data_IF_103099496077
#
_entry.id   IF_103099496077
#
_cell.length_a   1.000
_cell.length_b   1.000
_cell.length_c   1.000
_cell.angle_alpha   90.00
_cell.angle_beta   90.00
_cell.angle_gamma   90.00
#
_symmetry.space_group_name_H-M   'P 1'
#
loop_
_entity.id
_entity.type
_entity.pdbx_description
1 polymer ?
#
# COMPACT_ATOMS: atom_id res chain seq x y z
N UNK A 1 -42.50 -17.51 13.23
CA UNK A 1 -42.04 -16.21 13.73
C UNK A 1 -40.55 -16.96 13.74
N UNK A 2 -39.57 -16.80 13.45
CA UNK A 2 -38.38 -16.92 13.59
C UNK A 2 -37.61 -16.22 14.14
N UNK A 3 -37.09 -16.95 15.93
CA UNK A 3 -36.46 -15.77 17.22
C UNK A 3 -35.40 -15.58 16.42
N UNK A 4 -35.32 -14.17 15.94
CA UNK A 4 -34.07 -13.82 15.88
C UNK A 4 -33.03 -14.01 17.31
N UNK A 5 -31.81 -14.47 16.70
CA UNK A 5 -31.04 -14.62 17.90
C UNK A 5 -30.37 -13.69 18.16
N UNK A 6 -30.60 -13.15 19.37
CA UNK A 6 -29.94 -12.21 19.94
C UNK A 6 -28.26 -12.27 20.30
N UNK A 7 -27.50 -11.25 19.37
CA UNK A 7 -26.50 -11.42 18.86
C UNK A 7 -25.53 -10.53 20.55
N UNK A 8 -24.94 -11.63 21.14
CA UNK A 8 -24.23 -11.59 22.23
C UNK A 8 -23.51 -9.95 21.26
N UNK A 9 -23.03 -9.22 22.54
CA UNK A 9 -22.57 -7.32 22.89
C UNK A 9 -21.59 -7.47 21.66
N UNK A 10 -21.80 -6.34 21.11
CA UNK A 10 -21.19 -5.85 19.38
C UNK A 10 -19.67 -5.10 19.77
N UNK A 11 -18.77 -4.76 21.19
CA UNK A 11 -17.81 -4.74 21.48
C UNK A 11 -16.83 -5.28 20.83
N UNK A 12 -16.10 -5.25 20.06
CA UNK A 12 -15.58 -5.75 18.77
C UNK A 12 -14.65 -7.30 19.05
N UNK A 13 -15.45 -8.43 18.74
CA UNK A 13 -14.54 -9.23 18.75
C UNK A 13 -13.09 -9.09 17.85
N UNK A 14 -13.10 -8.42 17.04
CA UNK A 14 -12.12 -8.01 15.98
C UNK A 14 -10.80 -7.30 16.24
N UNK A 15 -10.80 -7.09 17.62
CA UNK A 15 -9.42 -6.38 18.63
C UNK A 15 -8.96 -7.00 19.57
N UNK A 16 -10.19 -8.12 19.67
CA UNK A 16 -8.94 -9.46 19.97
C UNK A 16 -8.47 -10.63 19.41
N UNK A 17 -8.39 -10.38 18.30
CA UNK A 17 -7.30 -10.79 16.56
C UNK A 17 -5.61 -10.26 16.95
N UNK A 18 -5.53 -8.82 17.26
CA UNK A 18 -4.67 -8.33 17.33
C UNK A 18 -3.96 -8.80 18.85
N UNK A 19 -3.44 -9.76 18.78
CA UNK A 19 -2.65 -10.22 20.39
C UNK A 19 -1.43 -9.59 20.20
N UNK A 20 -1.05 -9.55 21.50
CA UNK A 20 0.54 -8.72 20.96
C UNK A 20 1.05 -9.81 20.62
N UNK A 21 1.33 -11.12 20.57
CA UNK A 21 2.33 -11.86 19.67
C UNK A 21 1.94 -11.36 18.37
N UNK A 22 0.48 -11.73 17.53
CA UNK A 22 0.68 -11.45 15.99
C UNK A 22 0.65 -9.86 16.18
N UNK A 23 0.57 -8.98 17.17
CA UNK A 23 1.03 -7.66 16.74
C UNK A 23 2.36 -7.71 16.31
N UNK A 24 3.45 -8.46 17.36
CA UNK A 24 4.82 -8.83 17.37
C UNK A 24 5.46 -8.79 15.96
N UNK A 25 4.77 -10.13 15.53
CA UNK A 25 5.17 -10.67 14.16
C UNK A 25 4.65 -9.84 13.08
N UNK A 26 3.74 -9.08 12.68
CA UNK A 26 3.06 -8.07 11.73
C UNK A 26 4.39 -7.35 11.80
N UNK A 27 5.12 -6.66 13.14
CA UNK A 27 5.66 -5.61 13.10
C UNK A 27 7.12 -6.24 12.58
N UNK A 28 7.38 -7.28 13.00
CA UNK A 28 8.88 -7.86 12.60
C UNK A 28 9.31 -8.19 11.53
N UNK A 29 7.82 -8.79 10.81
CA UNK A 29 8.11 -8.97 9.34
C UNK A 29 7.56 -8.00 8.57
N UNK A 30 7.00 -6.86 9.08
CA UNK A 30 7.00 -5.44 7.87
C UNK A 30 8.92 -4.63 8.34
N UNK A 31 9.36 -4.90 9.39
CA UNK A 31 10.48 -4.38 9.53
C UNK A 31 11.67 -5.11 8.37
N UNK A 32 11.26 -6.91 8.65
CA UNK A 32 12.25 -7.49 7.64
C UNK A 32 11.84 -7.34 5.97
N UNK A 33 10.55 -6.30 5.67
CA UNK A 33 10.41 -6.08 4.08
C UNK A 33 9.76 -7.00 3.73
N UNK A 34 8.71 -7.77 4.30
CA UNK A 34 7.87 -8.25 3.91
C UNK A 34 6.40 -7.58 3.33
N UNK A 35 5.84 -8.28 2.06
CA UNK A 35 5.08 -8.17 1.56
C UNK A 35 3.96 -7.97 2.67
N UNK A 36 2.74 -6.79 2.77
CA UNK A 36 1.70 -7.22 3.49
C UNK A 36 1.17 -8.44 3.50
N UNK A 37 0.54 -9.15 2.64
CA UNK A 37 -0.27 -10.69 1.86
C UNK A 37 0.77 -11.67 2.99
N UNK A 38 2.64 -11.80 2.86
CA UNK A 38 2.80 -12.61 3.32
C UNK A 38 3.28 -12.44 5.03
N UNK A 39 2.82 -11.25 5.26
CA UNK A 39 3.56 -10.41 6.77
C UNK A 39 2.12 -11.25 7.50
N UNK A 40 0.59 -10.72 6.52
CA UNK A 40 -0.38 -11.20 7.16
C UNK A 40 -0.17 -12.95 7.51
N UNK A 41 -0.16 -13.52 6.54
CA UNK A 41 0.07 -14.93 6.72
C UNK A 41 0.90 -15.46 7.60
N UNK A 42 1.99 -14.97 7.39
CA UNK A 42 3.13 -15.30 8.65
C UNK A 42 2.53 -15.40 10.17
N UNK A 43 1.93 -14.10 10.35
CA UNK A 43 1.68 -13.68 11.67
C UNK A 43 -0.12 -14.45 12.02
N UNK A 44 -0.48 -15.54 11.30
CA UNK A 44 -1.71 -16.41 10.92
C UNK A 44 -3.14 -15.34 10.75
N UNK A 45 -2.97 -14.14 10.21
CA UNK A 45 -4.55 -13.60 10.12
C UNK A 45 -4.36 -13.57 8.85
N UNK A 46 -5.71 -13.15 8.13
CA UNK A 46 -6.09 -13.18 6.66
C UNK A 46 -5.55 -11.43 6.18
N UNK A 47 -4.75 -10.89 5.34
CA UNK A 47 -4.18 -10.25 4.77
C UNK A 47 -5.32 -9.21 4.75
N UNK A 48 -7.20 -9.34 4.38
CA UNK A 48 -8.31 -8.04 4.96
C UNK A 48 -8.20 -8.10 6.25
N UNK A 49 -7.71 -8.44 7.55
CA UNK A 49 -8.18 -8.58 8.72
C UNK A 49 -6.64 -7.04 8.86
N UNK A 50 -5.48 -7.36 8.26
CA UNK A 50 -4.65 -7.02 8.65
C UNK A 50 -4.59 -4.82 7.71
N UNK A 51 -5.05 -5.45 6.49
CA UNK A 51 -5.42 -4.07 5.51
C UNK A 51 -6.37 -3.29 6.65
N UNK A 52 -7.69 -3.61 7.01
CA UNK A 52 -8.41 -2.90 7.61
C UNK A 52 -7.97 -2.36 9.37
N UNK A 53 -7.08 -3.19 9.94
CA UNK A 53 -6.51 -2.45 11.37
C UNK A 53 -5.91 -1.36 10.52
N UNK A 54 -5.01 -1.02 9.56
CA UNK A 54 -4.38 -0.81 8.98
C UNK A 54 -4.96 0.75 8.53
N UNK A 55 -6.19 0.45 8.09
CA UNK A 55 -7.03 1.64 7.22
C UNK A 55 -7.71 2.26 8.66
N UNK A 56 -8.28 1.52 9.94
CA UNK A 56 -8.75 2.41 10.79
C UNK A 56 -7.51 3.11 11.72
N UNK A 57 -6.51 2.82 11.95
CA UNK A 57 -5.33 3.76 12.35
C UNK A 57 -5.06 4.33 11.88
N UNK A 58 -4.91 4.60 10.66
CA UNK A 58 -4.75 5.83 9.79
C UNK A 58 -6.04 6.75 9.94
N UNK A 59 -6.73 6.12 9.55
CA UNK A 59 -8.24 7.03 9.05
C UNK A 59 -8.41 8.15 10.97
N UNK A 60 -7.96 7.50 11.93
CA UNK A 60 -8.60 7.76 13.40
C UNK A 60 -7.13 8.52 13.32
N UNK A 61 -5.88 8.12 13.32
CA UNK A 61 -4.91 9.09 12.84
C UNK A 61 -4.82 10.30 12.45
N UNK A 62 -5.42 10.24 11.30
CA UNK A 62 -5.93 11.85 9.98
C UNK A 62 -6.73 12.28 11.34
N UNK A 63 -7.70 11.96 11.76
CA UNK A 63 -9.06 12.58 12.07
C UNK A 63 -8.80 13.55 13.30
N UNK A 64 -7.44 12.97 14.35
CA UNK A 64 -7.10 13.27 15.36
C UNK A 64 -5.72 14.21 14.97
N UNK A 65 -5.22 13.98 14.07
CA UNK A 65 -4.35 15.60 13.56
C UNK A 65 -5.68 16.47 13.00
N UNK A 66 -6.38 16.48 12.47
CA UNK A 66 -7.17 17.65 12.00
C UNK A 66 -8.15 18.22 13.28
N UNK A 67 -8.07 17.45 14.46
CA UNK A 67 -8.37 18.41 15.73
C UNK A 67 -9.87 17.64 16.08
N UNK A 68 -10.45 16.19 15.55
CA UNK A 68 -11.89 15.53 15.44
C UNK A 68 -11.47 15.05 16.80
N UNK A 69 -12.80 15.07 17.46
CA UNK A 69 -12.63 13.88 19.14
C UNK A 69 -12.19 12.45 18.69
N UNK A 70 -11.25 11.93 19.67
CA UNK A 70 -10.81 10.79 19.32
C UNK A 70 -11.71 9.20 19.76
N UNK A 71 -11.66 8.59 19.13
CA UNK A 71 -12.36 7.22 19.17
C UNK A 71 -11.43 6.64 20.38
N UNK A 72 -11.57 6.37 21.63
CA UNK A 72 -10.58 5.39 22.64
C UNK A 72 -11.39 4.07 22.23
N UNK A 73 -11.85 3.56 20.92
CA UNK A 73 -11.74 2.34 21.26
C UNK A 73 -10.79 1.74 19.61
N UNK A 74 -10.77 2.71 19.05
CA UNK A 74 -9.65 2.98 17.90
C UNK A 74 -8.32 3.35 17.95
N UNK A 75 -7.48 3.34 19.94
CA UNK A 75 -6.40 3.91 20.05
C UNK A 75 -5.38 2.49 20.00
N UNK A 76 -5.90 1.65 20.05
CA UNK A 76 -4.81 0.36 19.62
C UNK A 76 -4.72 0.09 18.67
N UNK A 77 -5.50 0.59 17.90
CA UNK A 77 -4.91 0.14 16.04
C UNK A 77 -4.16 1.18 15.64
N UNK A 78 -4.91 2.46 15.87
CA UNK A 78 -3.45 3.38 15.73
C UNK A 78 -1.96 3.67 16.52
N UNK A 79 -1.85 2.89 17.54
CA UNK A 79 -0.92 2.56 18.15
C UNK A 79 -0.14 1.32 17.36
N UNK A 80 -0.76 0.05 16.95
CA UNK A 80 -0.31 -0.15 15.58
C UNK A 80 0.03 0.09 14.74
N UNK A 81 -0.99 0.72 13.61
CA UNK A 81 -0.21 1.48 12.73
C UNK A 81 0.87 2.55 12.81
N UNK A 82 1.48 2.87 13.66
CA UNK A 82 2.25 3.62 13.89
C UNK A 82 3.32 3.12 13.98
N UNK A 83 3.08 1.44 14.85
CA UNK A 83 4.48 0.87 15.05
C UNK A 83 5.05 -0.04 13.94
N UNK A 84 3.82 -0.02 12.81
CA UNK A 84 3.64 -0.85 11.30
C UNK A 84 4.35 0.09 10.60
N UNK A 85 4.27 0.99 10.60
CA UNK A 85 5.36 2.69 10.04
C UNK A 85 6.22 2.63 10.44
N UNK A 86 7.00 2.67 11.32
CA UNK A 86 8.03 2.83 12.00
C UNK A 86 8.69 1.84 11.30
N UNK A 87 8.66 0.21 11.67
CA UNK A 87 8.77 -0.58 11.06
C UNK A 87 9.13 -0.52 9.53
N UNK A 88 8.39 -0.42 9.03
CA UNK A 88 8.40 0.00 7.54
C UNK A 88 9.65 1.05 7.08
N UNK A 89 9.50 2.12 8.00
CA UNK A 89 10.21 3.17 7.65
C UNK A 89 12.10 2.42 7.93
N UNK A 90 11.95 1.78 9.22
CA UNK A 90 13.44 1.19 9.50
C UNK A 90 13.71 0.36 8.54
N UNK A 91 12.91 -0.61 8.02
CA UNK A 91 13.33 -1.16 6.97
C UNK A 91 14.05 -0.56 5.91
N UNK A 92 13.19 0.77 5.27
CA UNK A 92 13.91 1.53 4.07
C UNK A 92 15.31 2.20 4.49
N UNK A 93 15.53 2.08 5.95
CA UNK A 93 16.49 3.65 6.57
C UNK A 93 17.81 2.05 6.55
N UNK A 94 17.26 0.78 6.68
CA UNK A 94 18.48 -0.50 6.54
C UNK A 94 18.71 -0.23 5.48
N UNK A 95 17.73 -0.53 4.19
CA UNK A 95 18.26 -0.92 2.86
C UNK A 95 19.17 0.41 2.44
N UNK A 96 18.46 1.94 2.76
CA UNK A 96 19.66 3.11 2.66
C UNK A 96 20.73 2.84 3.10
N UNK A 97 21.02 2.48 4.07
CA UNK A 97 22.02 2.56 4.64
C UNK A 97 23.08 1.26 4.15
N UNK A 98 22.73 0.30 3.66
CA UNK A 98 23.47 -0.90 2.83
C UNK A 98 24.18 -0.08 1.78
N UNK A 99 22.80 0.87 0.69
CA UNK A 99 23.13 1.66 -0.47
C UNK A 99 24.46 3.01 -0.32
N UNK A 100 24.33 3.19 0.86
CA UNK A 100 25.93 3.99 1.42
C UNK A 100 26.22 3.78 2.20
N UNK A 101 26.72 2.17 2.14
CA UNK A 101 27.81 1.42 2.49
C UNK A 101 28.77 1.01 1.51
N UNK A 102 27.85 1.09 0.34
CA UNK A 102 28.12 0.22 -0.69
C UNK A 102 29.40 1.40 -1.34
N UNK A 103 28.65 2.55 -1.62
CA UNK A 103 28.77 4.14 -2.32
C UNK A 103 29.96 4.62 -2.22
N UNK A 104 30.23 4.52 -0.44
CA UNK A 104 31.44 4.71 0.86
C UNK A 104 32.71 3.50 -0.02
N UNK A 105 32.19 2.69 -0.55
CA UNK A 105 33.44 1.65 -0.84
C UNK A 105 33.74 1.07 0.34
N UNK A 106 32.06 0.45 0.62
CA UNK A 106 32.00 -0.57 2.04
C UNK A 106 33.70 -1.33 2.30
N UNK A 107 34.36 -1.09 3.25
CA UNK A 107 35.42 -1.47 4.17
C UNK A 107 36.01 -2.88 3.61
N UNK A 108 37.33 -2.53 3.30
CA UNK A 108 38.83 -3.84 3.14
C UNK A 108 38.67 -4.41 4.26
N UNK A 109 38.83 -5.91 4.13
CA UNK A 109 39.46 -6.98 5.20
C UNK A 109 40.70 -7.34 4.26
N UNK A 110 41.95 -6.50 4.24
CA UNK A 110 43.35 -7.36 4.03
C UNK A 110 44.62 -6.12 5.03
N UNK A 111 44.97 -7.09 5.60
CA UNK A 111 46.33 -6.69 6.46
C UNK A 111 46.71 -8.51 6.28
N UNK A 112 48.03 -8.43 5.29
CA UNK A 112 48.81 -9.77 4.98
C UNK A 112 49.92 -9.72 5.87
N UNK A 113 49.64 -10.41 6.50
CA UNK A 113 50.79 -11.44 7.63
C UNK A 113 51.52 -12.23 6.47
N UNK A 114 52.62 -12.05 6.11
CA UNK A 114 53.66 -13.26 5.73
C UNK A 114 54.70 -13.73 6.95
N UNK A 115 54.28 -14.85 6.74
CA UNK A 115 55.78 -15.51 7.44
C UNK A 115 57.55 -15.59 6.00
N UNK A 116 58.09 -15.04 7.35
CA UNK A 116 59.28 -14.13 6.90
C UNK A 116 60.23 -15.61 6.19
N UNK A 117 60.29 -16.53 6.86
CA UNK A 117 60.55 -17.65 6.90
C UNK A 117 60.48 -18.72 5.96
N UNK A 118 59.25 -19.29 5.82
CA UNK A 118 58.14 -20.24 4.84
C UNK A 118 57.69 -19.32 3.69
N UNK A 119 57.50 -18.42 3.36
CA UNK A 119 56.92 -17.36 2.27
C UNK A 119 55.58 -18.05 1.98
N UNK A 120 55.09 -18.36 3.02
CA UNK A 120 53.65 -19.31 2.47
C UNK A 120 52.42 -18.07 3.23
N UNK A 121 51.34 -18.11 2.31
CA UNK A 121 50.59 -17.06 2.99
C UNK A 121 49.65 -17.70 4.09
N UNK A 122 49.34 -17.08 5.31
CA UNK A 122 48.55 -17.59 6.49
C UNK A 122 46.92 -17.38 6.11
N UNK A 123 46.83 -16.77 5.61
CA UNK A 123 45.14 -16.46 5.70
C UNK A 123 44.82 -15.32 4.58
N UNK A 124 43.96 -16.07 3.25
CA UNK A 124 43.41 -15.17 2.66
C UNK A 124 42.10 -14.69 2.63
N UNK A 125 41.79 -12.93 2.39
CA UNK A 125 40.25 -12.34 2.37
C UNK A 125 40.26 -11.58 1.57
N UNK A 126 38.87 -12.97 1.08
CA UNK A 126 38.25 -11.80 -0.38
C UNK A 126 36.84 -11.33 0.03
N UNK A 127 36.54 -9.59 -0.34
CA UNK A 127 35.99 -8.99 -0.37
C UNK A 127 34.21 -9.17 -1.02
N UNK A 128 33.12 -9.22 -0.76
CA UNK A 128 31.87 -9.21 -1.82
C UNK A 128 31.11 -7.77 -1.27
N UNK A 129 31.61 -7.04 -1.79
CA UNK A 129 30.86 -5.82 -1.59
C UNK A 129 29.38 -5.98 -1.16
N UNK A 130 28.71 -5.58 -0.44
CA UNK A 130 27.23 -5.42 0.02
C UNK A 130 26.73 -4.82 -1.76
N UNK A 131 25.82 -5.76 -2.46
CA UNK A 131 24.67 -5.48 -3.64
C UNK A 131 24.27 -4.71 -2.91
N UNK A 132 24.24 -3.24 -3.76
CA UNK A 132 23.26 -2.20 -3.53
C UNK A 132 21.93 -2.30 -4.45
N UNK A 133 22.57 -3.12 -5.46
CA UNK A 133 21.33 -3.21 -6.82
C UNK A 133 20.12 -3.51 -5.62
N UNK A 134 20.55 -5.01 -4.84
CA UNK A 134 19.40 -5.70 -4.30
C UNK A 134 18.79 -4.63 -3.41
N UNK A 135 19.54 -3.85 -2.51
CA UNK A 135 18.43 -2.92 -1.54
C UNK A 135 18.41 -1.43 -2.51
N UNK A 136 18.54 -0.85 -3.28
CA UNK A 136 18.06 -0.05 -4.27
C UNK A 136 16.74 -0.70 -5.20
N UNK A 137 16.98 -2.03 -5.23
CA UNK A 137 15.53 -2.70 -5.67
C UNK A 137 14.60 -3.27 -4.48
N UNK A 138 14.64 -3.34 -3.80
CA UNK A 138 13.72 -3.01 -2.17
C UNK A 138 13.00 -1.53 -2.17
N UNK A 139 13.93 -0.60 -2.21
CA UNK A 139 13.44 0.70 -1.86
C UNK A 139 12.62 0.64 -3.29
N UNK A 140 13.10 0.87 -4.21
CA UNK A 140 12.12 1.09 -5.46
C UNK A 140 10.71 0.38 -5.22
N UNK A 141 10.23 -1.03 -5.10
CA UNK A 141 9.35 -1.80 -4.95
C UNK A 141 8.32 -1.05 -3.90
N UNK A 142 8.99 -0.98 -2.68
CA UNK A 142 8.29 -0.83 -1.12
C UNK A 142 8.07 0.53 -1.35
N UNK A 143 8.90 1.41 -1.16
CA UNK A 143 8.99 3.02 -0.95
C UNK A 143 9.14 4.00 -2.21
N UNK A 144 8.25 3.52 -3.22
CA UNK A 144 7.95 3.96 -5.27
C UNK A 144 7.32 5.60 -4.68
N UNK A 145 6.81 6.20 -4.16
CA UNK A 145 6.16 6.89 -4.32
C UNK A 145 8.08 8.12 -3.52
N UNK A 146 8.71 7.49 -3.34
CA UNK A 146 10.03 8.30 -2.97
C UNK A 146 11.56 7.67 -4.00
N UNK A 147 11.18 5.99 -4.03
CA UNK A 147 12.61 5.66 -4.75
C UNK A 147 12.34 5.62 -5.99
N UNK A 148 10.70 5.06 -6.30
CA UNK A 148 10.12 4.74 -7.84
C UNK A 148 10.89 6.20 -8.69
N UNK A 149 11.23 5.30 -10.15
CA UNK A 149 11.24 6.16 -10.85
C UNK A 149 10.46 7.32 -10.86
N UNK A 150 10.37 8.55 -10.60
CA UNK A 150 9.63 9.30 -11.32
C UNK A 150 9.52 9.42 -12.39
N UNK A 151 8.92 8.13 -13.53
CA UNK A 151 8.27 8.55 -14.26
C UNK A 151 6.79 9.41 -14.54
N UNK A 152 7.28 10.90 -14.22
CA UNK A 152 6.61 11.88 -14.97
C UNK A 152 7.31 11.60 -16.65
N UNK A 153 7.02 10.51 -16.92
CA UNK A 153 7.39 10.23 -18.39
C UNK A 153 5.63 11.21 -18.78
N UNK A 154 6.25 12.71 -19.01
CA UNK A 154 5.59 13.27 -20.15
C UNK A 154 5.03 12.42 -21.49
N UNK A 155 4.07 11.75 -21.37
CA UNK A 155 3.42 10.75 -22.44
C UNK A 155 2.83 11.67 -23.28
N UNK A 156 3.69 12.44 -23.63
CA UNK A 156 2.47 13.04 -25.00
C UNK A 156 2.15 12.15 -26.36
N UNK A 157 0.43 11.98 -25.57
CA UNK A 157 -0.17 10.83 -26.50
C UNK A 157 -0.39 12.01 -27.70
N UNK A 158 -0.08 11.56 -28.84
CA UNK A 158 -0.51 12.66 -29.88
C UNK A 158 -1.21 11.51 -31.30
N UNK A 159 -1.73 11.83 -31.67
CA UNK A 159 -2.39 10.60 -32.90
C UNK A 159 -1.43 10.90 -33.94
N UNK A 160 -1.52 10.27 -35.57
CA UNK A 160 -0.66 10.21 -36.43
C UNK A 160 0.01 11.69 -36.88
N UNK A 161 1.35 11.64 -36.83
CA UNK A 161 1.71 12.88 -37.57
C UNK A 161 1.87 13.65 -36.39
N UNK A 162 1.56 13.55 -35.00
CA UNK A 162 1.05 14.52 -34.11
C UNK A 162 0.01 14.89 -33.70
N UNK A 163 -0.87 14.42 -34.39
CA UNK A 163 -3.05 15.44 -34.88
C UNK A 163 -3.01 14.39 -33.60
N UNK A 164 -4.25 15.08 -33.40
CA UNK A 164 -5.42 14.95 -32.48
C UNK A 164 -5.21 13.00 -32.45
N UNK A 165 -5.46 12.66 -31.09
CA UNK A 165 -5.91 10.80 -31.27
C UNK A 165 -7.25 10.86 -31.71
N UNK A 166 -7.08 10.17 -32.86
CA UNK A 166 -8.12 9.88 -33.27
C UNK A 166 -8.68 8.39 -32.61
N UNK A 167 -10.59 8.48 -31.88
CA UNK A 167 -11.60 7.86 -31.73
C UNK A 167 -12.12 6.97 -32.20
N UNK A 168 -12.31 6.06 -32.61
CA UNK A 168 -13.04 5.15 -33.36
C UNK A 168 -14.04 4.26 -32.78
N UNK A 169 -15.54 4.69 -32.06
CA UNK A 169 -16.23 4.26 -31.18
C UNK A 169 -17.06 3.33 -31.99
N UNK A 170 -16.29 1.29 -32.25
CA UNK A 170 -16.73 0.46 -32.61
C UNK A 170 -17.88 -0.07 -31.63
N UNK A 171 -18.33 0.65 -30.72
CA UNK A 171 -18.86 -0.56 -29.53
C UNK A 171 -20.30 -0.03 -29.60
N UNK A 172 -21.66 -0.67 -28.51
CA UNK A 172 -22.98 0.13 -28.71
C UNK A 172 -23.43 1.13 -28.74
N UNK A 173 -22.41 2.04 -28.08
CA UNK A 173 -21.84 3.51 -27.97
C UNK A 173 -22.74 4.01 -29.30
N UNK A 174 -22.30 3.49 -30.65
CA UNK A 174 -22.24 4.09 -32.16
C UNK A 174 -23.78 3.72 -32.34
N UNK A 175 -24.19 3.17 -32.07
CA UNK A 175 -26.22 3.16 -31.56
C UNK A 175 -26.45 4.03 -30.65
N UNK A 176 -25.99 4.57 -30.04
CA UNK A 176 -26.63 5.36 -28.80
C UNK A 176 -27.78 6.41 -29.28
N UNK A 177 -27.61 7.37 -30.57
CA UNK A 177 -28.32 8.11 -30.53
C UNK A 177 -30.04 7.50 -31.00
N UNK A 178 -29.58 6.60 -31.53
CA UNK A 178 -31.17 5.68 -32.04
C UNK A 178 -31.83 4.90 -30.96
N UNK A 179 -31.16 4.35 -29.71
CA UNK A 179 -31.66 4.13 -28.71
C UNK A 179 -32.43 5.20 -28.02
N UNK A 180 -31.56 6.20 -27.59
CA UNK A 180 -32.22 7.21 -26.99
C UNK A 180 -33.21 7.76 -27.97
N UNK A 181 -33.15 8.01 -28.85
CA UNK A 181 -34.61 8.71 -29.52
C UNK A 181 -36.09 8.04 -29.45
N UNK A 182 -35.37 6.06 -29.36
CA UNK A 182 -36.66 5.31 -29.40
C UNK A 182 -37.13 5.62 -28.06
N UNK A 183 -36.55 5.78 -26.71
CA UNK A 183 -36.83 5.91 -25.28
C UNK A 183 -36.96 7.25 -25.33
N UNK A 184 -36.83 8.45 -25.85
CA UNK A 184 -37.78 9.52 -25.70
C UNK A 184 -38.59 9.80 -26.25
N UNK A 185 -38.80 9.06 -27.47
CA UNK A 185 -40.40 9.06 -28.05
C UNK A 185 -41.12 8.15 -27.00
N UNK A 186 -41.06 6.96 -26.70
CA UNK A 186 -41.55 6.35 -25.79
C UNK A 186 -41.89 6.88 -24.38
N UNK A 187 -41.46 8.11 -23.97
CA UNK A 187 -41.70 9.22 -22.73
C UNK A 187 -43.18 10.04 -23.30
N UNK A 188 -43.87 9.25 -22.46
CA UNK A 188 -45.28 10.09 -22.46
C UNK A 188 -45.17 10.70 -20.25
N UNK A 189 -44.67 11.99 -20.99
CA UNK A 189 -44.94 13.16 -19.78
C UNK A 189 -46.44 13.02 -19.56
N UNK A 190 -46.91 12.85 -18.15
CA UNK A 190 -48.28 13.52 -18.06
C UNK A 190 -48.73 14.76 -18.44
N UNK A 191 -49.49 15.27 -18.99
CA UNK A 191 -49.60 16.67 -19.46
C UNK A 191 -50.11 17.67 -18.05
N UNK A 192 -49.14 18.59 -17.63
CA UNK A 192 -49.24 19.45 -16.94
C UNK A 192 -50.40 20.18 -16.26
N UNK A 193 -51.60 19.72 -16.61
CA UNK A 193 -53.00 20.37 -16.40
C UNK A 193 -53.36 18.78 -15.30
N UNK A 194 -53.00 18.21 -14.77
CA UNK A 194 -53.47 17.29 -14.17
C UNK A 194 -52.80 17.68 -12.78
N UNK A 195 -52.21 18.51 -11.98
CA UNK A 195 -51.44 18.61 -11.24
C UNK A 195 -52.28 20.28 -10.31
N UNK A 196 -53.24 20.42 -10.21
CA UNK A 196 -54.33 21.18 -9.53
C UNK A 196 -54.97 20.56 -8.50
N UNK A 197 -54.55 20.23 -7.45
CA UNK A 197 -55.58 19.97 -6.59
C UNK A 197 -56.40 20.93 -5.95
N UNK A 198 -57.72 20.82 -6.30
CA UNK A 198 -58.79 22.03 -5.91
C UNK A 198 -58.61 21.83 -4.25
N UNK A 199 -58.26 22.87 -3.78
CA UNK A 199 -58.19 23.30 -2.10
C UNK A 199 -59.74 23.85 -1.81
N UNK A 200 -60.61 23.06 -1.05
CA UNK A 200 -61.75 23.38 -0.37
C UNK A 200 -61.23 22.67 1.40
#
# INVERSE_FOLDING_TARGET
MPRRKVRRSDAPSRARLLTPDVEARLIDASRAGLAVDLAAVNAGVSRATFLRWMAYGRTEAVDRAAGKEADPELDRFVEFFEKVERARAAAALAAALDIRRAARGGIVTTHRTFDPHSGKVLEETVTTPPDWRAAAWYLERQHRRQYGKEDHLEVELTGAAGGPVAVEHTGPAADLATRLAETLHALQYPDEDDQVPDAE
#
